data_IF_203408751325
#
_entry.id   IF_203408751325
#
_cell.length_a   1.000
_cell.length_b   1.000
_cell.length_c   1.000
_cell.angle_alpha   90.00
_cell.angle_beta   90.00
_cell.angle_gamma   90.00
#
_symmetry.space_group_name_H-M   'P 1'
#
loop_
_entity.id
_entity.type
_entity.pdbx_description
1 polymer ?
#
# COMPACT_ATOMS: atom_id res chain seq x y z
N UNK A 1 -2.46 -1.38 21.33
CA UNK A 1 -2.79 -2.88 21.15
C UNK A 1 -3.68 -2.68 19.62
N UNK A 2 -3.23 -3.84 18.77
CA UNK A 2 -3.84 -3.71 17.53
C UNK A 2 -5.42 -4.40 17.73
N UNK A 3 -6.66 -3.82 16.97
CA UNK A 3 -8.10 -4.47 16.81
C UNK A 3 -7.88 -5.17 15.46
N UNK A 4 -9.01 -6.41 15.12
CA UNK A 4 -9.10 -7.11 14.36
C UNK A 4 -9.31 -6.16 13.19
N UNK A 5 -8.90 -6.33 11.99
CA UNK A 5 -9.54 -5.11 10.99
C UNK A 5 -7.97 -3.69 10.66
N UNK A 6 -7.76 -3.31 12.21
CA UNK A 6 -6.73 -2.44 11.90
C UNK A 6 -5.53 -2.27 10.90
N UNK A 7 -5.41 -1.24 10.40
CA UNK A 7 -4.97 -1.14 8.81
C UNK A 7 -3.62 -0.05 9.42
N UNK A 8 -2.64 -0.34 8.24
CA UNK A 8 -1.25 0.87 8.62
C UNK A 8 -0.73 0.32 6.77
N UNK A 9 -0.47 1.59 6.26
CA UNK A 9 0.92 2.00 5.79
C UNK A 9 2.00 2.50 5.44
N UNK A 10 3.09 1.85 5.44
CA UNK A 10 4.17 3.05 5.53
C UNK A 10 5.50 2.34 4.69
N UNK A 11 6.85 2.83 4.92
CA UNK A 11 7.84 2.46 3.91
C UNK A 11 8.55 1.51 4.97
N UNK A 12 9.48 0.27 4.30
CA UNK A 12 10.09 0.01 4.70
C UNK A 12 11.70 0.35 4.39
N UNK A 13 11.89 1.05 3.75
CA UNK A 13 13.43 1.44 2.68
C UNK A 13 12.77 2.53 1.67
N UNK A 14 13.62 3.15 1.04
CA UNK A 14 13.33 3.85 -0.20
C UNK A 14 12.51 3.78 -1.11
N UNK A 15 12.56 2.63 -1.78
CA UNK A 15 11.46 2.18 -2.94
C UNK A 15 10.33 1.24 -2.40
N UNK A 16 10.63 0.88 -1.37
CA UNK A 16 9.95 -0.37 -0.57
C UNK A 16 8.99 0.31 0.33
N UNK A 17 7.51 0.08 0.36
CA UNK A 17 6.39 0.23 0.70
C UNK A 17 5.26 -0.77 1.08
N UNK A 18 4.92 -0.62 2.29
CA UNK A 18 3.54 -1.37 2.31
C UNK A 18 1.79 -1.37 2.94
N UNK A 19 1.23 -2.30 3.10
CA UNK A 19 0.11 -2.02 3.19
C UNK A 19 -0.25 -3.32 4.38
N UNK A 20 -0.39 -2.86 5.94
CA UNK A 20 -0.45 -3.87 6.38
C UNK A 20 -2.40 -4.55 7.29
N UNK A 21 -2.65 -5.66 7.82
CA UNK A 21 -3.69 -5.28 8.48
C UNK A 21 -3.91 -6.67 9.21
N UNK A 22 -4.21 -6.20 10.38
CA UNK A 22 -4.51 -7.27 11.72
C UNK A 22 -5.68 -7.92 11.73
N UNK A 23 -5.28 -9.04 11.25
CA UNK A 23 -6.06 -10.24 11.35
C UNK A 23 -5.53 -11.80 11.98
N UNK A 24 -6.54 -12.21 12.69
CA UNK A 24 -5.91 -13.58 13.30
C UNK A 24 -4.94 -13.27 14.01
N UNK A 25 -5.33 -12.47 15.12
CA UNK A 25 -3.81 -11.94 15.73
C UNK A 25 -2.52 -11.79 15.13
N UNK A 26 -2.39 -11.32 13.96
CA UNK A 26 -1.30 -10.77 13.27
C UNK A 26 -1.63 -10.43 12.22
N UNK A 27 -0.11 -9.40 12.29
CA UNK A 27 -0.37 -8.56 11.08
C UNK A 27 0.19 -9.25 9.44
N UNK A 28 -0.84 -8.90 8.71
CA UNK A 28 -0.69 -9.62 7.43
C UNK A 28 -0.05 -8.22 6.20
N UNK A 29 0.34 -8.68 5.90
CA UNK A 29 1.61 -7.67 4.86
C UNK A 29 1.34 -7.85 3.25
N UNK A 30 0.81 -6.68 2.68
CA UNK A 30 0.94 -6.56 1.34
C UNK A 30 2.17 -5.45 0.78
N UNK A 31 2.93 -6.19 -0.02
CA UNK A 31 3.99 -5.06 -0.76
C UNK A 31 3.57 -4.51 -1.50
N UNK A 32 3.97 -3.16 -1.70
CA UNK A 32 3.63 -2.54 -2.49
C UNK A 32 5.04 -2.02 -3.71
N UNK A 33 4.68 -1.80 -4.42
CA UNK A 33 5.85 -1.94 -5.30
C UNK A 33 6.09 -0.38 -6.04
N UNK A 34 6.76 0.13 -6.25
CA UNK A 34 7.07 1.68 -6.45
C UNK A 34 8.56 2.31 -6.84
N UNK A 35 8.36 3.40 -7.01
CA UNK A 35 10.00 4.05 -7.24
C UNK A 35 9.61 5.55 -6.62
N UNK A 36 11.48 5.90 -5.92
CA UNK A 36 11.31 7.05 -5.61
C UNK A 36 12.11 8.23 -6.61
N UNK A 37 11.66 8.95 -6.74
CA UNK A 37 12.11 10.10 -7.93
C UNK A 37 12.55 11.00 -7.49
N UNK A 38 13.29 12.10 -8.48
CA UNK A 38 14.01 13.25 -8.19
C UNK A 38 12.96 14.28 -8.66
N UNK A 39 12.85 14.87 -7.89
CA UNK A 39 11.66 16.33 -8.45
C UNK A 39 10.16 15.58 -8.30
N UNK A 40 8.80 16.07 -8.64
CA UNK A 40 7.75 15.54 -8.65
C UNK A 40 6.73 14.84 -9.52
N UNK A 41 6.32 13.92 -9.05
CA UNK A 41 5.98 13.53 -7.76
C UNK A 41 7.21 12.85 -7.40
N UNK A 42 7.38 12.37 -6.42
CA UNK A 42 8.61 11.39 -5.20
C UNK A 42 8.32 10.54 -5.45
N UNK A 43 7.14 9.63 -5.59
CA UNK A 43 6.98 8.03 -5.58
C UNK A 43 6.11 8.07 -6.54
N UNK A 44 6.25 7.17 -7.54
CA UNK A 44 5.32 6.03 -7.90
C UNK A 44 4.84 5.21 -7.65
N UNK A 45 3.50 4.49 -7.70
CA UNK A 45 3.19 3.29 -7.36
C UNK A 45 2.58 2.59 -8.49
N UNK A 46 3.08 1.24 -8.70
CA UNK A 46 2.26 0.54 -9.51
C UNK A 46 1.40 -0.32 -8.80
N UNK A 47 0.67 0.20 -9.36
CA UNK A 47 -0.77 -0.94 -8.81
C UNK A 47 -1.07 -2.22 -9.46
N UNK A 48 -0.78 -1.89 -10.96
CA UNK A 48 -1.07 -3.61 -11.43
C UNK A 48 0.06 -4.36 -10.67
N UNK A 49 0.63 -4.43 -10.42
CA UNK A 49 2.35 -4.99 -9.91
C UNK A 49 2.03 -5.72 -8.01
N UNK A 50 0.55 -4.49 -7.66
CA UNK A 50 -0.07 -5.34 -6.61
C UNK A 50 -0.55 -6.97 -6.48
N UNK A 51 -0.17 -7.60 -5.33
CA UNK A 51 -0.02 -8.88 -5.88
C UNK A 51 -1.45 -9.12 -4.17
N UNK A 52 -2.25 -9.12 -4.35
CA UNK A 52 -3.41 -9.49 -3.59
C UNK A 52 -3.62 -11.23 -2.88
N UNK A 53 -3.24 -11.24 -1.68
CA UNK A 53 -3.17 -12.39 -1.37
C UNK A 53 -4.55 -12.99 -0.85
N UNK A 54 -4.99 -13.82 -0.88
CA UNK A 54 -6.44 -15.12 -0.42
C UNK A 54 -7.28 -13.72 0.92
N UNK A 55 -6.91 -13.60 1.75
CA UNK A 55 -7.68 -12.69 2.49
C UNK A 55 -7.92 -11.15 2.23
N UNK A 56 -7.40 -10.90 1.07
CA UNK A 56 -7.26 -9.35 0.43
C UNK A 56 -8.22 -9.27 -0.34
N UNK A 57 -8.55 -10.90 -1.18
CA UNK A 57 -9.16 -10.64 -2.63
C UNK A 57 -10.83 -10.11 -2.58
N UNK A 58 -11.32 -9.70 -3.23
CA UNK A 58 -12.71 -8.96 -3.40
C UNK A 58 -12.61 -7.55 -2.40
N UNK A 59 -11.96 -7.34 -2.02
CA UNK A 59 -11.41 -6.10 -1.40
C UNK A 59 -10.57 -4.91 -1.98
N UNK A 60 -9.91 -5.33 -2.96
CA UNK A 60 -8.71 -4.68 -3.51
C UNK A 60 -9.16 -3.11 -3.66
N UNK A 61 -10.12 -2.92 -4.36
CA UNK A 61 -10.74 -1.37 -4.19
C UNK A 61 -10.66 -0.77 -2.85
N UNK A 62 -10.99 -1.76 -1.78
CA UNK A 62 -10.94 -0.59 -0.19
C UNK A 62 -9.44 -0.80 -0.16
N UNK A 63 -8.81 -1.65 -0.47
CA UNK A 63 -7.34 -1.55 0.08
C UNK A 63 -6.50 -0.19 -0.81
N UNK A 64 -6.81 -0.17 -2.03
CA UNK A 64 -6.09 0.73 -2.44
C UNK A 64 -6.33 2.41 -2.53
N UNK A 65 -7.44 2.54 -1.76
CA UNK A 65 -8.05 3.52 -1.20
C UNK A 65 -7.72 4.12 0.25
N UNK A 66 -7.24 3.02 0.98
CA UNK A 66 -6.98 3.39 2.30
C UNK A 66 -5.13 3.69 1.70
N UNK A 67 -4.34 3.10 0.64
CA UNK A 67 -3.07 3.19 0.71
C UNK A 67 -3.11 4.65 0.10
N UNK A 68 -4.37 5.11 -1.19
CA UNK A 68 -4.07 6.53 -1.58
C UNK A 68 -4.53 7.61 -0.39
N UNK A 69 -5.19 6.98 0.72
CA UNK A 69 -5.23 7.72 2.24
C UNK A 69 -3.97 8.21 2.99
N UNK A 70 -2.83 7.46 2.91
CA UNK A 70 -1.65 7.60 3.23
C UNK A 70 -0.91 8.27 2.46
N UNK A 71 -0.59 7.97 1.31
CA UNK A 71 0.16 8.49 0.08
C UNK A 71 -0.32 9.10 -1.03
N UNK A 72 -0.68 10.14 -0.78
CA UNK A 72 -1.89 11.43 -1.71
C UNK A 72 -0.85 12.17 -2.03
N UNK A 73 -1.55 12.34 -3.15
CA UNK A 73 -1.11 13.38 -4.49
C UNK A 73 -1.15 14.32 -4.14
N UNK A 74 0.08 15.39 -4.61
CA UNK A 74 0.62 15.19 -5.76
C UNK A 74 2.14 14.06 -5.24
N UNK A 75 2.41 13.88 -4.01
CA UNK A 75 3.74 13.26 -3.55
C UNK A 75 3.83 12.14 -3.97
N UNK A 76 2.47 11.52 -4.48
CA UNK A 76 2.40 10.30 -4.88
C UNK A 76 1.67 9.96 -6.42
N UNK A 77 2.61 9.55 -7.15
CA UNK A 77 1.59 9.12 -8.67
C UNK A 77 0.92 7.42 -8.62
N UNK A 78 -0.03 7.73 -9.43
CA UNK A 78 -0.51 5.85 -9.40
C UNK A 78 -0.42 5.96 -10.63
N UNK A 79 0.55 4.23 -10.89
CA UNK A 79 0.21 4.33 -12.36
C UNK A 79 -1.16 2.84 -12.34
N UNK A 80 -1.70 2.60 -13.46
CA UNK A 80 -2.82 1.78 -13.37
C UNK A 80 -2.48 0.39 -14.37
N UNK A 81 -1.21 1.29 -15.55
CA UNK A 81 -0.19 0.23 -16.45
C UNK A 81 0.36 -0.35 -16.17
#
# INVERSE_FOLDING_TARGET
MANEGDWQVGHTGRDMMYYEEFRDNEWHRISIDGEMLIGRPHHVIYLRHLNFPDWAKGREEEIIQRIKIEFREPDYEYLEN
#
